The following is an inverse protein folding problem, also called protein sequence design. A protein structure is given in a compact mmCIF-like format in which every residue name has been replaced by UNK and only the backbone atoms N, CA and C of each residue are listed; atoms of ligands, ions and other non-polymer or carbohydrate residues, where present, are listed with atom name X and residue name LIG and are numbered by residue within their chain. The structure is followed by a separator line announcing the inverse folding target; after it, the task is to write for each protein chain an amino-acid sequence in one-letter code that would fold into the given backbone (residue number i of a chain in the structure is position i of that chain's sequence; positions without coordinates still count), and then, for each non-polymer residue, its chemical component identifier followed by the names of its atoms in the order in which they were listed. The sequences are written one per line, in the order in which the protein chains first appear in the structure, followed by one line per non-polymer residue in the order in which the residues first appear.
data_IF_091861575550
#
_entry.id   IF_091861575550
#
_cell.length_a   1.000
_cell.length_b   1.000
_cell.length_c   1.000
_cell.angle_alpha   90.00
_cell.angle_beta   90.00
_cell.angle_gamma   90.00
#
_symmetry.space_group_name_H-M   'P 1'
#
loop_
_entity.id
_entity.type
_entity.pdbx_description
1 polymer ?
#
# COMPACT_ATOMS: atom_id res chain seq x y z
N UNK A 1 27.51 23.29 -20.98
CA UNK A 1 26.02 22.86 -21.18
C UNK A 1 25.52 23.53 -20.02
N UNK A 2 24.63 24.12 -20.66
CA UNK A 2 23.84 25.13 -19.85
C UNK A 2 22.54 24.25 -19.54
N UNK A 3 21.49 23.39 -19.36
CA UNK A 3 20.73 22.99 -18.81
C UNK A 3 19.55 23.60 -18.46
N UNK A 4 18.46 23.93 -18.63
CA UNK A 4 17.08 24.69 -17.94
C UNK A 4 15.63 24.08 -17.60
N UNK A 5 15.36 23.68 -16.67
CA UNK A 5 14.29 22.71 -17.21
C UNK A 5 13.15 23.52 -17.09
N UNK A 6 12.04 22.63 -18.14
CA UNK A 6 10.69 23.25 -18.74
C UNK A 6 9.65 23.86 -17.68
N UNK A 7 10.00 23.56 -16.51
CA UNK A 7 8.56 23.92 -15.14
C UNK A 7 9.69 24.52 -14.40
N UNK A 8 9.92 25.83 -13.89
CA UNK A 8 10.16 25.97 -12.92
C UNK A 8 9.50 26.71 -12.10
N UNK A 9 9.15 26.97 -10.78
CA UNK A 9 7.80 27.24 -9.72
C UNK A 9 7.10 27.34 -9.89
N UNK A 10 6.65 26.05 -10.20
CA UNK A 10 5.18 25.16 -10.52
C UNK A 10 4.38 25.44 -11.71
N UNK A 11 5.23 26.02 -12.34
CA UNK A 11 4.69 26.80 -13.80
C UNK A 11 5.40 26.51 -14.96
N UNK A 12 4.75 26.86 -16.30
CA UNK A 12 6.05 26.94 -17.55
C UNK A 12 7.10 28.10 -17.66
N UNK A 13 7.60 27.83 -18.17
CA UNK A 13 8.90 29.18 -18.71
C UNK A 13 7.76 30.17 -19.30
N UNK A 14 7.87 31.71 -19.25
CA UNK A 14 7.51 32.45 -19.52
C UNK A 14 7.60 33.06 -20.80
N UNK A 15 9.10 32.45 -21.51
CA UNK A 15 8.32 32.74 -23.02
C UNK A 15 8.47 31.65 -23.96
N UNK A 16 7.82 30.11 -23.09
CA UNK A 16 6.97 28.89 -23.62
C UNK A 16 6.09 29.41 -23.56
N UNK A 17 5.43 29.73 -22.24
CA UNK A 17 3.66 29.83 -21.94
C UNK A 17 3.92 31.50 -21.19
N UNK A 18 2.83 32.19 -21.97
CA UNK A 18 3.07 33.56 -21.14
C UNK A 18 2.18 33.34 -19.95
N UNK A 19 2.17 34.37 -18.99
CA UNK A 19 1.84 34.19 -17.29
C UNK A 19 0.25 35.51 -18.24
N UNK A 20 -0.94 34.78 -18.03
CA UNK A 20 -1.82 35.60 -17.74
C UNK A 20 -2.08 36.87 -17.20
N UNK A 21 -2.13 38.40 -17.76
CA UNK A 21 -1.88 39.37 -16.98
C UNK A 21 -3.17 39.55 -15.50
N UNK A 22 -2.63 40.20 -14.58
CA UNK A 22 -3.92 40.39 -13.00
C UNK A 22 -5.16 40.76 -14.12
N UNK A 23 -5.18 41.77 -14.82
CA UNK A 23 -6.56 41.61 -15.49
C UNK A 23 -7.34 40.33 -15.90
N UNK A 24 -6.42 39.70 -16.65
CA UNK A 24 -7.28 38.23 -17.03
C UNK A 24 -7.12 37.14 -16.10
N UNK A 25 -6.78 37.25 -14.92
CA UNK A 25 -6.60 36.62 -14.06
C UNK A 25 -8.32 36.71 -12.81
N UNK A 26 -8.31 38.18 -12.63
CA UNK A 26 -9.42 38.47 -11.88
C UNK A 26 -10.81 38.50 -12.57
N UNK A 27 -10.76 38.27 -14.12
CA UNK A 27 -11.92 38.20 -15.26
C UNK A 27 -12.22 36.51 -15.34
N UNK A 28 -10.90 35.58 -15.06
CA UNK A 28 -10.85 34.20 -14.80
C UNK A 28 -12.37 33.78 -13.77
N UNK A 29 -12.74 32.99 -13.95
CA UNK A 29 -12.97 32.23 -13.29
C UNK A 29 -12.73 31.88 -11.67
N UNK A 30 -12.95 32.24 -10.69
CA UNK A 30 -12.16 32.24 -9.31
C UNK A 30 -12.59 30.63 -8.94
N UNK A 31 -11.33 29.69 -9.39
CA UNK A 31 -11.40 27.82 -8.80
C UNK A 31 -10.28 28.11 -7.52
N UNK A 32 -11.04 27.37 -6.34
CA UNK A 32 -9.62 27.16 -5.19
C UNK A 32 -9.06 25.70 -5.56
N UNK A 33 -7.91 25.15 -5.01
CA UNK A 33 -7.32 24.43 -4.46
C UNK A 33 -8.24 22.84 -4.16
N UNK A 34 -9.03 23.00 -3.59
CA UNK A 34 -9.72 21.99 -3.08
C UNK A 34 -11.19 21.87 -4.37
N UNK A 35 -11.39 22.70 -4.87
CA UNK A 35 -12.24 22.60 -6.22
C UNK A 35 -11.93 21.91 -7.38
N UNK A 36 -10.32 22.05 -7.78
CA UNK A 36 -9.49 22.05 -8.40
C UNK A 36 -9.36 20.43 -8.30
N UNK A 37 -9.12 19.90 -7.07
CA UNK A 37 -8.59 18.23 -6.67
C UNK A 37 -10.67 17.77 -6.83
N UNK A 38 -11.37 17.86 -6.16
CA UNK A 38 -12.95 17.27 -6.70
C UNK A 38 -13.10 17.79 -7.75
N UNK A 39 -12.51 18.18 -8.65
CA UNK A 39 -12.98 18.48 -10.45
C UNK A 39 -12.11 17.31 -11.44
N UNK A 40 -10.80 17.25 -10.84
CA UNK A 40 -9.48 15.82 -11.22
C UNK A 40 -10.11 14.92 -10.63
N UNK A 41 -10.77 14.83 -9.74
CA UNK A 41 -11.70 13.49 -9.29
C UNK A 41 -12.60 12.69 -10.14
N UNK A 42 -13.42 14.04 -10.00
CA UNK A 42 -14.92 13.43 -11.00
C UNK A 42 -14.08 12.81 -12.20
N UNK A 43 -13.14 13.67 -12.81
CA UNK A 43 -12.46 13.63 -14.30
C UNK A 43 -12.40 12.25 -14.79
N UNK A 44 -11.37 11.51 -13.36
CA UNK A 44 -11.67 10.26 -13.31
C UNK A 44 -12.55 9.20 -13.87
N UNK A 45 -13.81 9.57 -13.70
CA UNK A 45 -15.28 8.53 -13.80
C UNK A 45 -15.90 9.05 -14.79
N UNK A 46 -15.99 10.23 -15.06
CA UNK A 46 -17.02 11.24 -16.20
C UNK A 46 -16.17 12.61 -16.79
N UNK A 47 -15.44 12.68 -17.75
CA UNK A 47 -14.60 13.49 -18.34
C UNK A 47 -15.25 14.81 -18.82
N UNK A 48 -16.49 14.57 -19.18
CA UNK A 48 -16.98 15.84 -19.48
C UNK A 48 -17.69 16.60 -18.17
N UNK A 49 -17.23 16.40 -16.95
CA UNK A 49 -18.22 16.82 -15.94
C UNK A 49 -17.67 18.47 -15.38
N UNK A 50 -18.27 18.94 -15.03
CA UNK A 50 -17.90 20.74 -14.82
C UNK A 50 -18.30 21.20 -13.56
N UNK A 51 -17.77 22.04 -13.01
CA UNK A 51 -17.60 22.88 -11.58
C UNK A 51 -19.07 22.31 -10.85
N UNK A 52 -20.03 22.90 -11.73
CA UNK A 52 -21.23 22.94 -11.65
C UNK A 52 -21.97 21.27 -10.96
N UNK A 53 -21.56 20.48 -11.62
CA UNK A 53 -21.62 18.81 -11.03
C UNK A 53 -21.12 18.98 -9.69
N UNK A 54 -20.23 19.48 -9.10
CA UNK A 54 -19.25 19.58 -7.91
C UNK A 54 -20.62 20.17 -6.17
N UNK A 55 -21.79 21.05 -7.19
CA UNK A 55 -22.40 21.25 -6.48
C UNK A 55 -23.35 20.13 -6.54
N UNK A 56 -23.36 19.01 -6.66
CA UNK A 56 -24.82 17.82 -6.53
C UNK A 56 -24.64 17.16 -5.80
N UNK A 57 -25.88 17.32 -4.63
CA UNK A 57 -25.99 16.50 -3.08
C UNK A 57 -25.37 14.82 -3.93
N UNK A 58 -24.73 14.10 -3.18
CA UNK A 58 -24.23 13.23 -2.84
C UNK A 58 -22.70 12.76 -3.35
N UNK A 59 -22.10 13.82 -3.63
CA UNK A 59 -20.35 14.02 -4.25
C UNK A 59 -19.54 13.75 -2.47
N UNK A 60 -20.48 14.13 -1.86
CA UNK A 60 -19.24 15.09 -0.76
C UNK A 60 -19.80 14.41 0.55
N UNK A 61 -19.65 13.33 0.88
CA UNK A 61 -20.10 12.41 2.09
C UNK A 61 -18.54 12.35 2.28
N UNK A 62 -17.59 13.47 2.98
CA UNK A 62 -15.92 13.29 3.41
C UNK A 62 -16.12 12.76 4.79
N UNK A 63 -15.05 11.46 4.57
CA UNK A 63 -15.02 10.38 5.82
C UNK A 63 -15.05 11.26 7.65
N UNK A 64 -16.02 10.81 7.87
CA UNK A 64 -15.50 11.03 9.62
C UNK A 64 -14.56 10.80 9.90
N UNK A 65 -13.68 11.75 10.70
CA UNK A 65 -12.22 12.07 11.44
C UNK A 65 -12.49 11.22 12.26
N UNK A 66 -10.96 10.72 12.59
CA UNK A 66 -10.45 9.47 13.70
C UNK A 66 -10.67 10.64 14.69
N UNK A 67 -10.87 9.51 15.56
CA UNK A 67 -11.42 10.23 17.14
C UNK A 67 -9.94 10.17 18.55
N UNK A 68 -9.72 10.67 19.28
CA UNK A 68 -9.16 10.10 20.01
C UNK A 68 -9.55 9.02 21.28
N UNK A 69 -10.82 8.88 21.26
CA UNK A 69 -11.48 8.49 22.23
C UNK A 69 -12.91 7.74 21.41
N UNK A 70 -13.23 6.74 21.62
CA UNK A 70 -14.62 6.27 21.27
C UNK A 70 -15.33 5.62 21.90
N UNK A 71 -16.92 5.59 21.62
CA UNK A 71 -18.18 5.66 22.73
C UNK A 71 -18.18 4.11 22.64
N UNK A 72 -17.77 3.41 21.49
CA UNK A 72 -17.78 1.45 21.66
C UNK A 72 -17.07 1.36 19.81
N UNK A 73 -16.96 0.09 20.02
CA UNK A 73 -16.23 -0.53 18.63
C UNK A 73 -17.22 -1.04 17.52
N UNK A 74 -18.55 -0.71 17.43
CA UNK A 74 -19.05 0.26 16.47
C UNK A 74 -19.00 1.22 15.70
N UNK A 75 -18.37 2.75 16.73
CA UNK A 75 -18.33 3.85 16.41
C UNK A 75 -16.67 3.79 15.66
N UNK A 76 -15.63 2.90 16.17
CA UNK A 76 -14.32 2.84 15.88
C UNK A 76 -14.60 1.79 14.26
N UNK A 77 -15.75 0.75 14.12
CA UNK A 77 -15.12 0.34 12.89
C UNK A 77 -16.13 1.16 11.89
N UNK A 78 -17.17 1.54 12.56
CA UNK A 78 -17.75 3.09 11.24
C UNK A 78 -16.83 4.19 11.01
N UNK A 79 -15.81 4.65 11.53
CA UNK A 79 -15.06 5.38 11.42
C UNK A 79 -13.98 5.07 10.50
N UNK A 80 -13.59 3.88 10.84
CA UNK A 80 -12.27 3.00 10.22
C UNK A 80 -12.60 2.27 9.22
N UNK A 81 -13.68 1.27 9.13
CA UNK A 81 -14.24 0.75 7.94
C UNK A 81 -14.54 1.72 6.46
N UNK A 82 -14.87 2.76 5.98
CA UNK A 82 -14.37 3.78 5.02
C UNK A 82 -13.47 4.34 4.69
N UNK A 83 -12.60 4.65 5.99
CA UNK A 83 -11.23 4.86 5.34
C UNK A 83 -10.14 3.67 5.30
N UNK A 84 -10.41 2.07 5.67
CA UNK A 84 -10.06 1.08 4.99
C UNK A 84 -10.27 0.80 3.61
N UNK A 85 -11.57 1.32 3.22
CA UNK A 85 -12.36 0.89 1.58
C UNK A 85 -11.79 2.28 0.91
N UNK A 86 -11.48 3.41 1.27
CA UNK A 86 -11.23 4.45 0.38
C UNK A 86 -9.49 4.01 0.17
N UNK A 87 -8.56 3.30 1.00
CA UNK A 87 -7.15 3.10 0.78
C UNK A 87 -7.35 2.01 -0.16
N UNK A 88 -8.50 0.82 0.32
CA UNK A 88 -8.44 -0.16 -1.13
C UNK A 88 -8.70 -0.14 -2.52
N UNK A 89 -9.94 1.20 -2.74
CA UNK A 89 -10.10 1.79 -3.70
C UNK A 89 -8.97 2.22 -4.44
N UNK A 90 -8.35 3.30 -4.08
CA UNK A 90 -6.93 3.72 -4.15
C UNK A 90 -6.18 2.71 -4.38
N UNK A 91 -5.46 2.35 -3.89
CA UNK A 91 -4.93 0.97 -3.92
C UNK A 91 -4.77 0.43 -4.97
N UNK A 92 -5.95 -0.43 -5.43
CA UNK A 92 -6.59 -1.02 -6.66
C UNK A 92 -6.57 -0.17 -7.52
N UNK A 93 -7.18 1.00 -7.68
CA UNK A 93 -6.73 2.04 -8.83
C UNK A 93 -5.23 2.78 -9.66
N UNK A 94 -4.77 2.48 -8.73
CA UNK A 94 -3.18 2.50 -8.60
C UNK A 94 -2.43 1.76 -9.54
N UNK A 95 -2.93 0.07 -8.73
CA UNK A 95 -2.37 -1.33 -9.44
C UNK A 95 -2.83 -1.59 -10.67
N UNK A 96 -4.12 -1.53 -11.06
CA UNK A 96 -4.61 -1.26 -12.22
C UNK A 96 -4.19 -0.15 -13.40
N UNK A 97 -3.89 0.68 -13.11
CA UNK A 97 -2.86 1.65 -13.97
C UNK A 97 -1.71 1.48 -14.36
N UNK A 98 -0.55 0.26 -13.47
CA UNK A 98 0.46 0.33 -13.89
C UNK A 98 0.56 -0.66 -15.06
N UNK A 99 -0.72 -0.80 -16.07
CA UNK A 99 -0.61 -2.32 -17.05
C UNK A 99 0.98 -1.67 -17.98
N UNK A 100 1.78 -2.37 -18.14
CA UNK A 100 2.47 -1.85 -19.55
C UNK A 100 2.42 -2.78 -20.28
N UNK A 101 2.27 -2.18 -21.77
CA UNK A 101 2.53 -2.76 -22.86
C UNK A 101 3.57 -2.87 -23.33
N UNK A 102 3.54 -3.63 -25.38
CA UNK A 102 4.70 -3.93 -25.58
C UNK A 102 6.35 -4.03 -24.98
N UNK A 103 5.90 -5.17 -24.28
CA UNK A 103 6.92 -6.08 -23.43
C UNK A 103 7.48 -7.14 -24.23
N UNK A 104 8.74 -7.33 -23.99
CA UNK A 104 9.77 -8.17 -24.41
C UNK A 104 9.93 -9.06 -23.70
N UNK A 105 10.17 -10.37 -24.15
CA UNK A 105 10.13 -11.78 -22.38
C UNK A 105 10.90 -12.49 -23.42
N UNK A 106 11.80 -13.04 -22.44
CA UNK A 106 12.88 -14.07 -22.69
C UNK A 106 12.26 -14.92 -21.84
N UNK A 107 12.04 -16.35 -22.17
CA UNK A 107 11.96 -17.28 -21.65
C UNK A 107 13.03 -17.61 -20.86
N UNK A 108 12.75 -18.81 -19.75
CA UNK A 108 13.63 -19.59 -18.90
C UNK A 108 12.74 -21.07 -18.36
N UNK A 109 13.65 -22.13 -17.85
CA UNK A 109 13.16 -22.90 -17.58
C UNK A 109 13.77 -23.19 -15.89
N UNK A 110 13.11 -22.61 -14.66
CA UNK A 110 13.97 -23.08 -13.27
C UNK A 110 14.01 -24.50 -12.97
N UNK A 111 15.14 -24.67 -12.31
CA UNK A 111 15.46 -25.48 -11.61
C UNK A 111 14.27 -26.66 -11.42
N UNK A 112 13.11 -25.83 -10.29
CA UNK A 112 12.29 -26.48 -10.48
C UNK A 112 11.16 -27.11 -11.36
N UNK A 113 11.74 -26.81 -12.20
CA UNK A 113 11.05 -27.47 -13.35
C UNK A 113 9.07 -26.05 -14.01
N UNK A 114 9.53 -25.59 -13.41
CA UNK A 114 8.48 -24.11 -13.69
C UNK A 114 8.88 -23.03 -14.34
N UNK A 115 8.22 -22.86 -15.38
CA UNK A 115 8.39 -21.85 -16.60
C UNK A 115 8.72 -20.41 -15.69
N UNK A 116 9.97 -19.92 -16.68
CA UNK A 116 10.53 -18.27 -15.68
C UNK A 116 10.07 -17.43 -16.98
N UNK A 117 9.44 -16.43 -16.96
CA UNK A 117 9.33 -14.86 -18.34
C UNK A 117 10.47 -13.87 -17.24
N UNK A 118 10.97 -13.52 -18.23
CA UNK A 118 12.40 -12.91 -17.77
C UNK A 118 11.66 -11.45 -18.74
N UNK A 119 11.53 -9.41 -17.88
CA UNK A 119 11.44 -8.93 -19.27
C UNK A 119 12.03 -7.21 -17.97
N UNK A 120 11.76 -6.24 -19.34
CA UNK A 120 12.26 -5.16 -18.52
C UNK A 120 10.84 -4.51 -18.38
N UNK A 121 10.88 -3.47 -17.69
CA UNK A 121 9.85 -2.93 -17.26
C UNK A 121 10.31 -1.08 -17.94
N UNK A 122 9.74 -0.71 -18.91
CA UNK A 122 10.00 0.52 -19.38
C UNK A 122 10.14 1.63 -18.74
N UNK A 123 8.42 1.48 -18.26
CA UNK A 123 8.08 2.88 -17.01
C UNK A 123 8.16 2.45 -15.34
N UNK A 124 8.76 2.12 -14.84
CA UNK A 124 9.40 1.83 -13.75
C UNK A 124 9.70 3.25 -13.12
N UNK A 125 8.79 3.98 -12.66
CA UNK A 125 8.30 5.11 -12.03
C UNK A 125 8.75 4.65 -10.22
N UNK A 126 8.97 6.18 -9.49
CA UNK A 126 9.03 5.44 -7.97
C UNK A 126 7.78 5.23 -7.46
N UNK A 127 6.99 5.31 -7.86
CA UNK A 127 5.58 4.75 -7.46
C UNK A 127 5.50 3.33 -8.09
N UNK A 128 6.01 2.36 -8.45
CA UNK A 128 5.83 0.92 -9.17
C UNK A 128 6.86 0.13 -8.35
N UNK A 129 6.69 0.57 -7.24
CA UNK A 129 7.15 -0.58 -5.96
C UNK A 129 7.23 -2.01 -6.48
N UNK A 130 7.68 -2.86 -7.12
CA UNK A 130 7.75 -4.35 -7.27
C UNK A 130 8.20 -5.42 -5.97
N UNK A 131 7.47 -6.01 -5.15
CA UNK A 131 8.49 -7.01 -4.22
C UNK A 131 8.44 -8.73 -4.59
N UNK A 132 9.38 -9.07 -4.34
CA UNK A 132 9.52 -10.94 -4.48
C UNK A 132 8.21 -11.34 -3.64
N UNK A 133 7.61 -11.84 -4.54
CA UNK A 133 5.72 -12.58 -4.21
C UNK A 133 4.80 -11.68 -4.92
N UNK A 134 4.99 -10.93 -5.73
CA UNK A 134 3.85 -10.17 -6.34
C UNK A 134 3.53 -10.65 -7.16
N UNK A 135 1.94 -10.39 -7.69
CA UNK A 135 1.58 -11.28 -8.74
C UNK A 135 1.55 -10.36 -9.86
N UNK A 136 1.92 -11.43 -10.91
CA UNK A 136 1.57 -10.71 -12.61
C UNK A 136 0.96 -11.71 -13.19
N UNK A 137 0.51 -10.88 -14.22
CA UNK A 137 -0.53 -11.28 -15.28
C UNK A 137 0.73 -10.94 -16.58
N UNK A 138 1.14 -11.97 -16.80
CA UNK A 138 1.59 -11.65 -18.57
C UNK A 138 0.51 -12.69 -19.27
N UNK A 139 0.02 -11.38 -20.73
CA UNK A 139 -0.63 -11.93 -21.75
C UNK A 139 -0.12 -11.92 -23.05
N UNK A 140 -0.40 -12.16 -23.68
CA UNK A 140 0.20 -12.54 -25.10
C UNK A 140 -0.78 -11.55 -26.34
N UNK A 141 -0.55 -10.93 -26.87
CA UNK A 141 -1.70 -9.99 -27.63
C UNK A 141 -1.04 -9.97 -29.02
N UNK A 142 0.32 -10.84 -29.30
CA UNK A 142 0.14 -10.98 -30.93
C UNK A 142 -0.77 -12.01 -31.54
N UNK A 143 -1.03 -11.80 -33.04
CA UNK A 143 -1.74 -12.16 -33.90
C UNK A 143 -1.55 -14.04 -34.73
N UNK A 144 -0.36 -13.83 -34.06
CA UNK A 144 0.31 -15.30 -34.17
C UNK A 144 -0.23 -16.73 -33.95
N UNK A 145 -0.54 -16.15 -32.96
CA UNK A 145 -1.25 -17.74 -31.94
C UNK A 145 -3.28 -17.23 -32.07
N UNK A 146 -3.47 -18.53 -32.44
CA UNK A 146 -4.89 -18.61 -32.79
C UNK A 146 -6.24 -18.58 -31.60
N UNK A 147 -5.53 -18.55 -30.04
CA UNK A 147 -5.98 -18.43 -28.90
C UNK A 147 -5.24 -17.70 -28.19
N UNK A 148 -5.90 -16.76 -27.32
CA UNK A 148 -5.35 -15.41 -27.08
C UNK A 148 -4.49 -16.38 -25.23
N UNK A 149 -3.58 -15.65 -25.25
CA UNK A 149 -2.84 -16.69 -23.90
C UNK A 149 -3.06 -15.55 -22.91
N UNK A 150 -2.87 -16.12 -21.37
CA UNK A 150 -2.90 -15.43 -20.21
C UNK A 150 -2.24 -16.13 -19.63
N UNK A 151 -1.23 -16.43 -18.54
CA UNK A 151 -0.69 -16.53 -17.79
C UNK A 151 -0.66 -15.95 -16.25
N UNK A 152 -1.30 -15.84 -14.80
CA UNK A 152 -0.33 -15.45 -13.96
C UNK A 152 0.53 -15.88 -13.43
N UNK A 153 1.72 -15.11 -12.83
CA UNK A 153 2.57 -15.56 -12.19
C UNK A 153 3.64 -14.96 -10.74
N UNK A 154 4.63 -15.32 -9.78
CA UNK A 154 4.92 -14.60 -8.70
C UNK A 154 6.46 -13.74 -9.02
N UNK A 155 6.54 -12.36 -8.69
CA UNK A 155 7.48 -11.88 -8.90
C UNK A 155 8.96 -12.92 -8.16
N UNK A 156 10.21 -13.53 -8.73
CA UNK A 156 10.97 -14.02 -7.91
C UNK A 156 12.29 -13.18 -8.35
N UNK A 157 12.27 -12.16 -9.45
CA UNK A 157 13.71 -11.68 -9.34
C UNK A 157 12.95 -9.74 -9.64
N UNK A 158 13.24 -8.57 -8.65
CA UNK A 158 13.31 -7.91 -8.89
C UNK A 158 14.41 -6.71 -9.50
N UNK A 159 14.35 -5.72 -10.44
CA UNK A 159 15.81 -5.00 -10.81
C UNK A 159 16.94 -4.89 -9.50
N UNK A 160 18.10 -5.06 -9.53
CA UNK A 160 18.68 -4.73 -8.79
C UNK A 160 20.27 -4.44 -9.60
N UNK A 161 21.17 -4.17 -8.75
CA UNK A 161 22.73 -4.03 -8.99
C UNK A 161 23.19 -5.11 -10.33
N UNK A 162 22.29 -6.50 -10.31
CA UNK A 162 22.68 -7.33 -11.61
C UNK A 162 21.62 -7.46 -12.40
N UNK A 163 20.87 -6.25 -12.74
CA UNK A 163 20.20 -6.60 -14.04
C UNK A 163 18.99 -5.40 -13.83
N UNK A 164 18.43 -5.15 -15.02
CA UNK A 164 17.17 -4.08 -14.99
C UNK A 164 15.72 -5.67 -15.27
N UNK A 165 16.14 -6.80 -15.17
CA UNK A 165 15.28 -7.65 -15.74
C UNK A 165 14.05 -7.85 -14.39
N UNK A 166 13.03 -7.58 -14.29
CA UNK A 166 11.62 -8.42 -13.65
C UNK A 166 11.86 -9.83 -14.14
N UNK A 167 11.46 -11.11 -12.78
CA UNK A 167 11.79 -12.30 -13.34
C UNK A 167 10.49 -12.82 -12.76
N UNK A 168 9.25 -13.38 -13.64
CA UNK A 168 8.25 -14.27 -12.82
C UNK A 168 8.41 -15.25 -13.10
N UNK A 169 7.93 -16.28 -12.08
CA UNK A 169 7.86 -17.73 -12.15
C UNK A 169 6.04 -18.09 -12.12
N UNK A 170 5.60 -18.87 -13.60
CA UNK A 170 4.33 -18.94 -13.66
C UNK A 170 3.98 -19.69 -12.76
N UNK A 171 2.53 -19.61 -12.15
CA UNK A 171 1.97 -20.40 -11.77
C UNK A 171 1.35 -21.96 -12.64
N UNK A 172 1.19 -21.63 -13.84
CA UNK A 172 1.00 -22.74 -14.71
C UNK A 172 1.86 -22.71 -15.85
N UNK A 173 2.75 -23.89 -15.84
CA UNK A 173 3.59 -23.69 -17.34
C UNK A 173 3.27 -24.28 -18.46
N UNK A 174 2.41 -24.92 -18.09
CA UNK A 174 1.53 -25.11 -19.44
C UNK A 174 1.00 -24.67 -20.31
N UNK A 175 1.35 -24.71 -21.48
CA UNK A 175 0.47 -23.66 -23.13
C UNK A 175 1.15 -21.81 -23.04
N UNK A 176 2.19 -22.11 -22.18
CA UNK A 176 3.14 -20.83 -22.00
C UNK A 176 3.02 -20.40 -23.52
N UNK A 177 3.21 -19.41 -24.38
CA UNK A 177 4.01 -19.14 -25.97
C UNK A 177 5.61 -18.68 -25.63
N UNK A 178 6.51 -19.93 -25.55
CA UNK A 178 7.69 -19.76 -25.58
C UNK A 178 8.44 -19.59 -26.95
N UNK A 179 8.06 -19.81 -28.12
CA UNK A 179 7.97 -19.47 -29.01
C UNK A 179 8.24 -17.81 -29.75
N UNK A 180 7.21 -17.45 -28.62
CA UNK A 180 7.57 -15.70 -28.94
C UNK A 180 7.97 -15.01 -28.06
N UNK A 181 8.69 -14.06 -28.27
CA UNK A 181 9.43 -12.95 -27.31
C UNK A 181 9.25 -11.45 -27.56
N UNK A 182 7.96 -10.97 -27.97
CA UNK A 182 7.04 -9.57 -28.36
C UNK A 182 5.71 -10.09 -27.78
N UNK A 183 5.25 -8.76 -28.21
CA UNK A 183 3.64 -8.65 -27.76
C UNK A 183 3.21 -9.00 -26.98
N UNK A 184 3.92 -9.07 -25.85
CA UNK A 184 3.18 -9.24 -24.14
C UNK A 184 2.79 -7.71 -23.96
N UNK A 185 2.14 -7.53 -22.86
CA UNK A 185 1.18 -6.92 -21.93
C UNK A 185 1.39 -7.84 -20.34
N UNK A 186 1.77 -6.92 -19.40
CA UNK A 186 2.19 -7.30 -17.87
C UNK A 186 1.28 -6.04 -17.16
N UNK A 187 0.20 -7.22 -16.78
CA UNK A 187 -0.73 -6.66 -16.07
C UNK A 187 -0.61 -6.87 -14.40
N UNK A 188 -0.91 -5.27 -12.85
CA UNK A 188 -0.15 -6.23 -12.04
C UNK A 188 -1.68 -6.10 -11.21
N UNK A 189 -1.68 -7.97 -10.59
CA UNK A 189 -2.74 -8.32 -10.20
C UNK A 189 -3.27 -7.55 -8.97
N UNK A 190 -3.94 -6.94 -8.50
CA UNK A 190 -4.64 -6.26 -6.87
C UNK A 190 -5.19 -7.81 -6.52
N UNK A 191 -4.38 -7.46 -5.50
CA UNK A 191 -5.43 -8.39 -4.26
C UNK A 191 -5.91 -7.87 -3.10
N UNK A 192 -7.25 -7.73 -2.69
CA UNK A 192 -7.77 -6.97 -1.96
C UNK A 192 -7.36 -8.18 -0.20
N UNK A 193 -6.89 -8.89 0.04
CA UNK A 193 -6.92 -9.55 1.08
C UNK A 193 -5.81 -9.13 2.40
N UNK A 194 -5.57 -7.89 2.40
CA UNK A 194 -5.02 -7.28 3.71
C UNK A 194 -6.00 -6.23 3.58
N UNK A 195 -6.79 -5.64 3.01
CA UNK A 195 -8.05 -4.78 3.11
C UNK A 195 -9.67 -5.80 4.06
N UNK A 196 -9.45 -6.68 3.17
CA UNK A 196 -10.44 -7.57 3.74
C UNK A 196 -10.04 -8.39 4.72
N UNK A 197 -8.86 -8.44 5.66
CA UNK A 197 -8.84 -8.59 6.76
C UNK A 197 -8.53 -7.69 7.39
N UNK A 198 -8.52 -6.32 7.44
CA UNK A 198 -8.64 -5.29 8.15
C UNK A 198 -10.14 -5.14 8.71
N UNK A 199 -11.12 -4.86 7.52
CA UNK A 199 -12.30 -4.92 7.87
C UNK A 199 -12.76 -6.41 8.47
N UNK A 200 -12.13 -7.37 7.87
CA UNK A 200 -12.78 -8.26 9.16
C UNK A 200 -12.68 -8.17 10.66
N UNK A 201 -11.46 -7.92 11.15
CA UNK A 201 -10.98 -7.32 12.14
C UNK A 201 -11.57 -6.35 12.65
N UNK A 202 -12.36 -5.70 11.90
CA UNK A 202 -13.16 -4.45 12.70
C UNK A 202 -14.40 -4.79 12.59
N UNK A 203 -14.78 -5.43 12.11
CA UNK A 203 -16.08 -6.15 12.19
C UNK A 203 -15.91 -6.88 13.70
N UNK A 204 -14.46 -8.11 13.45
CA UNK A 204 -14.87 -9.17 15.04
C UNK A 204 -14.37 -7.89 15.96
N UNK A 205 -13.80 -6.69 16.11
CA UNK A 205 -13.57 -6.26 17.03
C UNK A 205 -15.27 -5.54 17.88
N UNK A 206 -15.96 -5.28 16.92
CA UNK A 206 -17.29 -4.93 17.19
C UNK A 206 -17.87 -5.35 17.53
N UNK A 207 -18.70 -6.79 16.96
CA UNK A 207 -19.68 -7.64 17.21
C UNK A 207 -19.30 -9.01 18.03
N UNK A 208 -17.60 -9.43 18.22
CA UNK A 208 -17.30 -10.27 19.13
C UNK A 208 -16.62 -10.15 20.75
N UNK A 209 -17.45 -9.71 21.77
CA UNK A 209 -17.18 -9.46 22.98
C UNK A 209 -15.92 -9.85 23.37
N UNK A 210 -15.62 -11.40 22.86
CA UNK A 210 -14.61 -12.43 23.17
C UNK A 210 -13.46 -12.24 22.08
N UNK A 211 -13.27 -11.61 21.50
CA UNK A 211 -11.90 -10.97 20.47
C UNK A 211 -10.86 -10.50 21.38
N UNK A 212 -11.27 -9.74 22.63
CA UNK A 212 -9.89 -9.50 23.41
C UNK A 212 -10.56 -8.94 24.74
N UNK A 213 -9.87 -9.06 25.38
CA UNK A 213 -10.15 -9.10 26.84
C UNK A 213 -10.69 -7.55 27.50
N UNK A 214 -11.98 -7.23 28.33
CA UNK A 214 -12.31 -5.76 28.72
C UNK A 214 -11.18 -4.46 28.87
N UNK A 215 -10.14 -5.28 29.28
CA UNK A 215 -9.14 -4.35 29.65
C UNK A 215 -8.54 -3.91 28.76
N UNK A 216 -8.19 -4.59 27.15
CA UNK A 216 -7.80 -4.08 26.77
C UNK A 216 -9.25 -3.05 25.12
N UNK A 217 -10.05 -4.34 25.58
CA UNK A 217 -10.92 -3.44 24.53
C UNK A 217 -11.36 -1.61 25.38
N UNK A 218 -11.08 -1.56 26.48
CA UNK A 218 -11.57 0.04 26.85
C UNK A 218 -10.27 0.83 26.42
N UNK A 219 -9.04 0.29 27.07
CA UNK A 219 -7.81 1.12 26.50
C UNK A 219 -7.60 1.08 24.80
N UNK A 220 -7.98 0.46 24.01
CA UNK A 220 -7.97 1.02 22.15
C UNK A 220 -9.00 1.62 22.31
N UNK A 221 -10.01 2.17 23.13
CA UNK A 221 -11.35 2.92 22.29
C UNK A 221 -10.95 4.37 23.48
N UNK A 222 -9.63 4.68 23.99
CA UNK A 222 -9.18 5.45 24.91
C UNK A 222 -10.12 5.74 26.26
N UNK A 223 -11.20 4.52 26.51
CA UNK A 223 -11.90 4.79 28.29
C UNK A 223 -10.67 4.88 29.44
N UNK A 224 -11.08 5.83 30.01
CA UNK A 224 -10.07 5.67 31.51
C UNK A 224 -10.51 4.51 32.26
N UNK A 225 -9.63 3.47 32.34
CA UNK A 225 -9.16 2.86 33.30
C UNK A 225 -8.20 2.32 33.94
N UNK A 226 -8.28 1.40 35.27
CA UNK A 226 -7.42 1.54 35.82
C UNK A 226 -5.87 0.67 35.73
N UNK A 227 -5.23 0.93 36.28
CA UNK A 227 -3.95 0.09 35.74
C UNK A 227 -3.75 -0.95 36.51
N UNK A 228 -3.63 -2.42 35.82
CA UNK A 228 -3.89 -3.58 36.09
C UNK A 228 -2.02 -3.90 36.30
N UNK A 229 -1.95 -4.63 37.23
CA UNK A 229 -0.83 -5.41 37.22
C UNK A 229 -1.20 -7.39 37.23
N UNK A 230 -0.24 -8.08 36.31
CA UNK A 230 -0.30 -8.89 36.37
C UNK A 230 0.24 -10.00 37.47
N UNK A 231 -0.46 -10.71 37.76
CA UNK A 231 0.55 -12.15 38.96
C UNK A 231 1.57 -12.69 38.55
N UNK A 232 2.66 -12.44 38.22
CA UNK A 232 3.47 -13.79 37.34
C UNK A 232 4.58 -13.92 37.99
N UNK A 233 4.90 -14.91 37.98
CA UNK A 233 6.12 -15.57 38.58
C UNK A 233 7.41 -14.80 37.73
N UNK A 234 8.28 -13.68 38.26
CA UNK A 234 9.69 -13.44 37.30
C UNK A 234 10.57 -14.15 36.75
N UNK A 235 11.25 -14.04 36.23
CA UNK A 235 12.36 -15.13 36.03
C UNK A 235 13.68 -14.44 36.95
N UNK A 236 14.57 -15.29 37.67
CA UNK A 236 15.39 -14.98 38.12
C UNK A 236 16.60 -14.36 37.05
N UNK A 237 16.81 -14.31 35.65
CA UNK A 237 17.32 -13.83 34.72
C UNK A 237 16.50 -13.44 33.62
N UNK A 238 16.84 -12.19 33.46
CA UNK A 238 16.04 -11.68 31.97
C UNK A 238 15.99 -12.20 30.45
N UNK A 239 17.89 -12.02 30.76
CA UNK A 239 18.68 -12.76 29.08
C UNK A 239 18.34 -13.82 29.06
N UNK A 240 17.68 -14.52 27.72
CA UNK A 240 17.24 -15.40 27.37
C UNK A 240 18.57 -16.52 26.46
N UNK A 241 18.62 -17.80 26.72
CA UNK A 241 19.26 -18.71 26.48
C UNK A 241 19.54 -18.39 24.58
N UNK A 242 21.05 -18.09 23.85
CA UNK A 242 21.00 -17.99 22.72
C UNK A 242 21.14 -16.45 22.18
N UNK A 243 20.69 -15.55 23.33
CA UNK A 243 20.34 -14.24 22.51
C UNK A 243 21.14 -13.42 23.52
N UNK A 244 22.39 -12.18 22.90
CA UNK A 244 22.75 -11.51 23.44
C UNK A 244 22.24 -11.06 24.85
N UNK A 245 23.23 -10.81 25.84
CA UNK A 245 22.52 -10.12 27.61
C UNK A 245 22.02 -8.91 27.00
N UNK A 246 20.97 -8.82 27.69
CA UNK A 246 20.16 -7.41 27.86
C UNK A 246 20.83 -5.98 29.16
N UNK A 247 20.68 -5.06 28.41
CA UNK A 247 21.32 -4.13 29.12
C UNK A 247 20.14 -3.83 29.87
N UNK A 248 20.62 -2.48 30.91
CA UNK A 248 19.38 -2.58 31.83
C UNK A 248 18.45 -1.89 31.09
N UNK A 249 18.05 -0.86 30.40
CA UNK A 249 16.59 -0.67 30.07
C UNK A 249 16.02 -1.53 29.25
N UNK A 250 16.58 -2.61 28.47
CA UNK A 250 16.01 -4.06 27.65
C UNK A 250 15.54 -4.79 29.25
N UNK A 251 16.21 -5.13 30.40
CA UNK A 251 15.33 -5.83 31.33
C UNK A 251 14.23 -4.92 32.00
N UNK A 252 14.74 -3.61 32.28
CA UNK A 252 13.28 -2.66 32.94
C UNK A 252 11.97 -3.43 31.97
N UNK A 253 12.37 -3.14 30.23
CA UNK A 253 10.84 -3.19 29.88
C UNK A 253 10.36 -4.55 29.83
N UNK A 254 11.01 -5.94 29.46
CA UNK A 254 10.82 -7.28 29.65
C UNK A 254 10.13 -7.20 30.78
N UNK A 255 10.75 -6.84 31.93
CA UNK A 255 10.44 -6.97 33.43
C UNK A 255 8.92 -6.10 33.64
N UNK A 256 8.18 -5.06 33.13
CA UNK A 256 7.65 -4.10 33.09
C UNK A 256 6.33 -4.82 32.21
N UNK A 257 6.53 -5.64 30.79
CA UNK A 257 6.12 -6.25 29.98
C UNK A 257 5.13 -7.04 30.34
N UNK A 258 5.73 -7.98 31.36
CA UNK A 258 5.50 -9.07 31.54
C UNK A 258 4.53 -9.49 32.72
N UNK A 259 4.10 -8.02 33.64
CA UNK A 259 3.39 -7.37 34.24
C UNK A 259 2.20 -6.57 33.76
N UNK A 260 2.04 -6.42 32.52
CA UNK A 260 1.25 -5.16 32.12
C UNK A 260 0.30 -6.01 30.81
N UNK A 261 -1.06 -5.93 30.99
CA UNK A 261 -2.08 -6.89 30.24
C UNK A 261 -1.74 -5.52 28.57
N UNK A 262 -0.87 -4.46 28.59
CA UNK A 262 -0.97 -3.74 27.48
C UNK A 262 0.62 -3.14 27.83
N UNK A 263 1.20 -2.71 27.04
CA UNK A 263 3.06 -2.62 27.20
C UNK A 263 3.24 -1.72 25.52
N UNK A 264 3.65 -0.71 25.10
CA UNK A 264 4.46 0.06 24.42
C UNK A 264 5.60 -0.23 24.76
N UNK A 265 6.59 -0.36 23.79
CA UNK A 265 8.04 -0.39 23.92
C UNK A 265 8.49 0.74 22.81
N UNK A 266 9.28 1.67 22.71
CA UNK A 266 9.76 2.23 21.97
C UNK A 266 11.43 2.17 21.78
N UNK A 267 11.65 1.99 21.14
CA UNK A 267 13.75 2.13 20.90
C UNK A 267 13.84 2.91 19.58
N UNK A 268 14.92 3.94 19.75
CA UNK A 268 15.63 4.36 18.67
C UNK A 268 16.10 3.19 17.52
N UNK A 269 16.91 3.30 16.66
CA UNK A 269 17.65 2.29 15.36
C UNK A 269 18.86 1.91 16.61
N UNK A 270 19.14 0.45 16.23
CA UNK A 270 20.49 0.14 17.26
C UNK A 270 20.15 -0.66 18.59
N UNK A 271 19.07 0.43 18.67
CA UNK A 271 18.47 -0.73 20.35
C UNK A 271 18.07 -1.85 20.93
N UNK A 272 18.23 -2.44 19.72
CA UNK A 272 17.98 -3.56 20.41
C UNK A 272 16.57 -4.35 20.40
N UNK A 273 15.27 -3.48 19.94
CA UNK A 273 14.05 -3.98 19.87
C UNK A 273 13.87 -5.12 19.36
N UNK A 274 14.52 -5.87 18.51
CA UNK A 274 14.43 -7.19 18.25
C UNK A 274 14.82 -8.34 19.05
N UNK A 275 16.18 -7.97 19.90
CA UNK A 275 16.60 -8.52 21.15
C UNK A 275 15.37 -8.49 21.81
N UNK A 276 14.87 -7.43 22.09
CA UNK A 276 14.41 -7.46 23.44
C UNK A 276 12.71 -7.59 23.39
N UNK A 277 12.09 -8.17 21.95
CA UNK A 277 10.98 -8.28 22.18
C UNK A 277 11.10 -10.39 21.98
N UNK A 278 12.24 -10.70 21.53
CA UNK A 278 12.35 -12.15 21.74
C UNK A 278 12.27 -12.99 22.98
N UNK A 279 13.19 -11.73 23.79
CA UNK A 279 13.41 -12.70 24.84
C UNK A 279 12.35 -12.23 25.83
#
# INVERSE_FOLDING_TARGET
TQWQPLIQDRCFLTWLVKIPSEQEQLRARQITAQMINRLEELWKENPDATIADLEKPGIDEEPQQCSLRYEDAYQYQNIFGPLVKMEADDDRKIKESQTQENISVRWDMGLNKKRLAYFCLPKANEEMRLMPGDELRLRYVGDQMKSAWAGVGHVVKVPNNYGEEVGIELKISSGAPVEFSANFVVEFVWKSTSFDRMQASLKTFAVDENSVSAYLYHRLLGHEVEDLVMKVTLPKRFSAPGLPELNHSQVYAVKTVLQRPLSLIQGPPGTGKTVTSAT
#
